data_IF_839777265978
#
_entry.id   IF_839777265978
#
_cell.length_a   1.000
_cell.length_b   1.000
_cell.length_c   1.000
_cell.angle_alpha   90.00
_cell.angle_beta   90.00
_cell.angle_gamma   90.00
#
_symmetry.space_group_name_H-M   'P 1'
#
loop_
_entity.id
_entity.type
_entity.pdbx_description
1 polymer ?
#
# COMPACT_ATOMS: atom_id res chain seq x y z
N UNK A 1 -16.95 -5.81 9.53
CA UNK A 1 -15.72 -5.99 8.63
C UNK A 1 -14.91 -5.04 8.71
N UNK A 2 -13.50 -4.90 9.52
CA UNK A 2 -12.59 -3.72 9.73
C UNK A 2 -10.89 -3.49 9.53
N UNK A 3 -11.26 -4.75 8.23
CA UNK A 3 -9.46 -4.90 7.97
C UNK A 3 -9.12 -4.24 6.25
N UNK A 4 -7.55 -4.02 6.29
CA UNK A 4 -7.60 -3.55 5.01
C UNK A 4 -5.54 -3.93 4.57
N UNK A 5 -5.49 -4.17 3.59
CA UNK A 5 -3.70 -4.21 2.93
C UNK A 5 -3.88 -2.59 2.36
N UNK A 6 -2.79 -1.72 3.21
CA UNK A 6 -2.95 -0.48 2.53
C UNK A 6 -1.30 -0.65 1.65
N UNK A 7 -1.38 -0.09 0.54
CA UNK A 7 -0.32 -0.04 -0.34
C UNK A 7 0.55 0.93 -0.28
N UNK A 8 1.92 1.27 -0.77
CA UNK A 8 2.07 2.32 -1.28
C UNK A 8 2.10 1.64 -2.74
N UNK A 9 2.31 3.26 -3.68
CA UNK A 9 2.25 2.85 -5.30
C UNK A 9 3.61 2.60 -5.90
N UNK A 10 4.54 3.68 -5.77
CA UNK A 10 5.90 3.51 -6.53
C UNK A 10 6.66 2.59 -5.65
N UNK A 11 7.01 1.46 -6.39
CA UNK A 11 8.05 0.41 -6.07
C UNK A 11 6.82 -0.60 -4.93
N UNK A 12 6.06 -0.46 -4.91
CA UNK A 12 4.72 -1.87 -4.50
C UNK A 12 4.04 -2.28 -5.35
N UNK A 13 3.04 -1.23 -5.90
CA UNK A 13 2.00 -1.53 -7.10
C UNK A 13 2.76 -1.53 -8.92
N UNK A 14 3.30 -0.44 -8.70
CA UNK A 14 4.17 -0.49 -9.87
C UNK A 14 5.61 -0.41 -9.77
N UNK A 15 6.53 -0.88 -10.37
CA UNK A 15 8.07 -0.44 -10.59
C UNK A 15 7.99 1.16 -10.43
N UNK A 16 9.06 1.36 -9.38
CA UNK A 16 9.23 2.80 -9.38
C UNK A 16 10.22 3.47 -10.21
N UNK A 17 10.12 4.31 -11.13
CA UNK A 17 10.65 4.84 -12.79
C UNK A 17 10.69 6.04 -12.20
N UNK A 18 10.35 6.68 -10.80
CA UNK A 18 10.32 7.87 -10.53
C UNK A 18 9.82 8.66 -11.00
N UNK A 19 8.57 9.49 -10.56
CA UNK A 19 7.46 10.16 -10.63
C UNK A 19 6.49 9.57 -11.82
N UNK A 20 6.08 8.09 -11.71
CA UNK A 20 5.14 7.99 -12.85
C UNK A 20 3.82 8.72 -12.62
N UNK A 21 3.73 8.96 -13.70
CA UNK A 21 1.91 9.73 -13.91
C UNK A 21 1.69 9.42 -15.08
N UNK A 22 2.19 8.34 -16.33
CA UNK A 22 1.63 7.98 -17.38
C UNK A 22 1.33 6.49 -17.22
N UNK A 23 0.63 5.87 -18.34
CA UNK A 23 0.41 4.47 -18.34
C UNK A 23 1.41 4.24 -18.99
N UNK A 24 2.07 4.76 -19.82
CA UNK A 24 3.16 4.13 -20.60
C UNK A 24 4.27 3.75 -20.12
N UNK A 25 4.62 4.77 -18.65
CA UNK A 25 5.63 4.23 -18.07
C UNK A 25 5.33 3.37 -17.04
N UNK A 26 4.02 2.95 -16.56
CA UNK A 26 3.41 2.14 -15.65
C UNK A 26 3.91 0.82 -15.85
N UNK A 27 4.43 0.46 -15.30
CA UNK A 27 4.64 -1.60 -15.56
C UNK A 27 4.46 -2.02 -14.16
N UNK A 28 3.52 -3.39 -14.28
CA UNK A 28 3.23 -3.91 -12.64
C UNK A 28 4.17 -4.15 -11.86
N UNK A 29 4.36 -4.37 -10.69
CA UNK A 29 5.37 -5.45 -10.16
C UNK A 29 4.54 -6.69 -10.88
N UNK A 30 5.96 -7.78 -10.71
CA UNK A 30 5.40 -9.47 -11.07
C UNK A 30 5.07 -9.55 -9.66
N UNK A 31 3.91 -11.03 -9.73
CA UNK A 31 3.10 -11.43 -9.19
C UNK A 31 2.05 -10.85 -8.37
N UNK A 32 1.90 -9.11 -8.54
CA UNK A 32 0.87 -8.64 -7.61
C UNK A 32 -0.08 -8.97 -7.90
N UNK A 33 -1.28 -9.15 -9.24
CA UNK A 33 -2.25 -9.53 -8.78
C UNK A 33 -2.59 -11.08 -8.45
N UNK A 34 -1.95 -11.92 -8.87
CA UNK A 34 -1.68 -13.41 -7.89
C UNK A 34 -1.57 -13.12 -6.54
N UNK A 35 -0.82 -12.72 -6.12
CA UNK A 35 -0.55 -12.46 -4.79
C UNK A 35 -2.09 -11.86 -4.15
N UNK A 36 -2.30 -10.54 -4.61
CA UNK A 36 -3.53 -10.28 -3.98
C UNK A 36 -4.62 -10.96 -3.73
N UNK A 37 -4.71 -11.60 -5.21
CA UNK A 37 -6.04 -12.09 -5.34
C UNK A 37 -6.31 -13.40 -4.60
N UNK A 38 -5.34 -13.88 -3.26
CA UNK A 38 -5.24 -14.80 -2.64
C UNK A 38 -5.86 -14.18 -1.10
N UNK A 39 -6.05 -12.55 -1.12
CA UNK A 39 -6.45 -12.64 0.19
C UNK A 39 -8.31 -12.48 0.12
N UNK A 40 -8.87 -12.77 1.32
CA UNK A 40 -10.15 -12.78 1.36
C UNK A 40 -10.59 -11.54 1.20
N UNK A 41 -12.15 -12.01 0.58
CA UNK A 41 -12.83 -10.60 0.01
C UNK A 41 -13.44 -9.69 0.93
N UNK A 42 -12.86 -9.78 1.82
CA UNK A 42 -13.32 -8.90 3.37
C UNK A 42 -12.11 -7.87 3.70
N UNK A 43 -10.57 -8.44 3.27
CA UNK A 43 -9.46 -7.06 3.05
C UNK A 43 -10.12 -6.19 1.98
N UNK A 44 -10.50 -5.00 2.29
CA UNK A 44 -10.02 -3.46 1.31
C UNK A 44 -8.59 -3.48 1.13
N UNK A 45 -8.78 -3.27 -0.29
CA UNK A 45 -7.40 -2.24 -0.60
C UNK A 45 -7.30 -1.16 -0.69
N UNK A 46 -6.35 -0.34 -0.30
CA UNK A 46 -6.03 1.22 -0.18
C UNK A 46 -4.90 1.36 -0.53
N UNK A 47 -4.64 2.33 -1.15
CA UNK A 47 -3.22 2.93 -1.81
C UNK A 47 -3.16 4.32 -0.92
N UNK A 48 -2.01 4.28 -0.16
CA UNK A 48 -1.90 5.31 0.38
C UNK A 48 -0.45 6.01 0.02
N UNK A 49 -0.25 7.04 -1.08
CA UNK A 49 1.06 7.35 -1.55
C UNK A 49 1.51 8.84 -1.70
N UNK A 50 2.66 9.01 -1.65
CA UNK A 50 3.62 10.51 -1.69
C UNK A 50 3.82 11.14 -3.00
N UNK A 51 2.90 11.51 -3.69
CA UNK A 51 3.18 12.22 -4.98
C UNK A 51 3.67 13.30 -5.22
N UNK A 52 4.91 13.22 -4.51
CA UNK A 52 5.50 15.45 -4.66
C UNK A 52 6.12 15.49 -5.61
N UNK A 53 5.84 14.85 -7.09
CA UNK A 53 5.91 15.33 -8.66
C UNK A 53 4.80 16.33 -8.58
N UNK A 54 3.85 16.35 -8.07
CA UNK A 54 3.14 17.51 -8.08
C UNK A 54 3.78 19.09 -7.52
N UNK A 55 3.91 18.89 -6.41
CA UNK A 55 4.45 19.82 -5.50
C UNK A 55 5.86 20.58 -5.91
N UNK A 56 6.68 19.58 -6.93
CA UNK A 56 7.54 19.99 -7.92
C UNK A 56 7.37 20.64 -9.18
N UNK A 57 5.89 20.46 -9.69
CA UNK A 57 5.51 20.66 -11.08
C UNK A 57 5.96 19.59 -11.94
N UNK A 58 5.89 17.93 -12.18
CA UNK A 58 6.31 17.44 -13.17
C UNK A 58 5.29 16.89 -13.71
N UNK A 59 4.11 17.36 -13.25
CA UNK A 59 2.28 16.80 -13.58
C UNK A 59 1.74 17.61 -12.28
N UNK A 60 0.22 17.78 -12.82
CA UNK A 60 -0.76 18.79 -12.10
C UNK A 60 -1.38 17.47 -11.38
N UNK A 61 -2.29 17.91 -10.25
CA UNK A 61 -2.89 16.85 -10.01
C UNK A 61 -4.21 15.92 -11.02
N UNK A 62 -4.58 17.30 -11.94
CA UNK A 62 -5.61 16.35 -12.83
C UNK A 62 -4.75 15.47 -13.83
N UNK A 63 -3.37 15.72 -13.73
CA UNK A 63 -2.54 14.53 -14.60
C UNK A 63 -2.91 13.32 -13.82
N UNK A 64 -2.29 13.59 -12.60
CA UNK A 64 -2.37 12.60 -11.86
C UNK A 64 -3.70 11.43 -11.47
N UNK A 65 -4.88 12.55 -11.19
CA UNK A 65 -6.07 11.97 -11.28
C UNK A 65 -6.35 10.87 -12.22
N UNK A 66 -6.12 11.72 -13.50
CA UNK A 66 -6.47 11.00 -15.03
C UNK A 66 -5.88 9.53 -14.74
N UNK A 67 -4.60 9.53 -14.58
CA UNK A 67 -3.48 8.73 -14.47
C UNK A 67 -3.86 7.81 -13.52
N UNK A 68 -4.27 7.94 -12.44
CA UNK A 68 -4.86 7.35 -11.53
C UNK A 68 -6.68 6.56 -11.62
N UNK A 69 -7.40 6.91 -12.39
CA UNK A 69 -8.50 5.78 -12.88
C UNK A 69 -7.99 5.14 -13.98
N UNK A 70 -7.30 5.36 -14.84
CA UNK A 70 -6.62 4.28 -15.84
C UNK A 70 -5.57 3.45 -14.66
N UNK A 71 -5.21 3.33 -13.54
CA UNK A 71 -4.47 2.49 -12.84
C UNK A 71 -5.74 1.71 -12.19
N UNK A 72 -6.68 2.29 -11.72
CA UNK A 72 -8.01 1.79 -11.56
C UNK A 72 -8.77 1.01 -12.26
N UNK A 73 -8.67 1.28 -13.39
CA UNK A 73 -9.27 0.15 -14.39
C UNK A 73 -8.41 -0.83 -14.35
N UNK A 74 -7.16 -0.61 -15.09
CA UNK A 74 -6.19 -1.43 -15.39
C UNK A 74 -5.95 -2.75 -14.39
N UNK A 75 -5.85 -2.46 -13.01
CA UNK A 75 -6.12 -3.40 -11.82
C UNK A 75 -7.49 -4.05 -11.76
N UNK A 76 -8.52 -3.53 -11.77
CA UNK A 76 -10.06 -3.79 -11.93
C UNK A 76 -10.22 -5.29 -13.14
N UNK A 77 -9.56 -4.75 -14.23
CA UNK A 77 -9.94 -5.78 -14.77
C UNK A 77 -9.39 -6.88 -14.66
N UNK A 78 -8.08 -6.99 -14.41
CA UNK A 78 -7.64 -8.14 -13.41
C UNK A 78 -7.85 -8.90 -12.54
N UNK A 79 -8.77 -8.16 -11.68
CA UNK A 79 -9.75 -9.12 -10.74
C UNK A 79 -9.36 -8.04 -9.52
N UNK A 80 -8.74 -7.03 -9.25
CA UNK A 80 -7.99 -6.04 -8.16
C UNK A 80 -8.74 -4.93 -8.35
N UNK A 81 -9.71 -5.27 -7.11
CA UNK A 81 -10.36 -3.95 -6.72
C UNK A 81 -9.70 -2.93 -5.70
N UNK A 82 -9.34 -2.09 -6.38
CA UNK A 82 -8.89 -1.02 -5.00
C UNK A 82 -10.35 -0.50 -4.36
N UNK A 83 -10.25 -0.06 -3.05
CA UNK A 83 -11.37 0.51 -2.48
C UNK A 83 -11.53 2.20 -1.99
N UNK A 84 -10.24 2.67 -1.89
CA UNK A 84 -9.40 4.16 -1.74
C UNK A 84 -8.03 4.23 -2.17
N UNK A 85 -8.20 5.41 -2.48
CA UNK A 85 -6.62 5.99 -3.34
C UNK A 85 -6.16 7.15 -2.49
N UNK A 86 -5.55 7.31 -1.66
CA UNK A 86 -5.32 8.43 -1.03
C UNK A 86 -3.73 9.08 -1.35
N UNK A 87 -3.22 10.21 -1.39
CA UNK A 87 -2.60 10.67 -2.17
C UNK A 87 -1.59 12.12 -1.39
N UNK A 88 -0.51 12.45 -0.99
CA UNK A 88 -0.31 13.52 -0.64
C UNK A 88 1.07 14.13 -2.00
N UNK A 89 0.54 15.90 -2.42
CA UNK A 89 1.42 16.25 -3.65
C UNK A 89 2.31 16.80 -2.98
N UNK A 90 2.43 17.10 -1.52
CA UNK A 90 3.01 18.25 -1.22
C UNK A 90 4.64 17.52 -0.88
N UNK A 91 5.73 18.58 -1.13
CA UNK A 91 7.28 18.51 -0.95
C UNK A 91 7.48 18.49 0.17
N UNK A 92 8.79 17.68 1.02
CA UNK A 92 8.89 17.77 2.13
C UNK A 92 9.22 19.27 2.82
N UNK A 93 9.36 20.11 2.32
CA UNK A 93 9.73 21.56 2.98
C UNK A 93 8.54 22.22 2.74
N UNK A 94 7.08 21.33 2.85
CA UNK A 94 6.01 21.65 3.05
C UNK A 94 5.72 21.53 4.35
N UNK A 95 5.77 20.56 5.30
CA UNK A 95 5.84 20.30 6.38
C UNK A 95 4.26 20.15 6.72
N UNK A 96 3.55 19.63 5.75
CA UNK A 96 1.99 19.43 5.36
C UNK A 96 2.11 17.95 6.91
N UNK A 97 0.72 17.76 6.97
CA UNK A 97 0.57 16.56 7.98
C UNK A 97 -0.02 14.85 7.47
N UNK A 98 -0.06 15.05 5.75
CA UNK A 98 -0.84 14.11 5.09
C UNK A 98 0.24 13.27 4.35
N UNK A 99 1.99 13.87 4.59
CA UNK A 99 3.06 13.05 3.62
C UNK A 99 3.41 12.29 4.61
N UNK A 100 3.77 10.69 3.91
CA UNK A 100 4.34 9.67 5.25
C UNK A 100 5.66 10.22 5.35
N UNK A 101 5.69 9.77 6.71
CA UNK A 101 5.51 9.05 7.65
C UNK A 101 4.50 9.73 8.58
N UNK A 102 3.93 11.06 8.21
CA UNK A 102 2.97 11.72 9.16
C UNK A 102 1.40 10.48 8.85
N UNK A 103 1.02 10.05 9.51
CA UNK A 103 -0.27 9.23 9.48
C UNK A 103 -1.61 9.79 9.22
N UNK A 104 -1.64 11.04 8.74
CA UNK A 104 -3.27 11.94 8.44
C UNK A 104 -3.70 11.58 7.23
N UNK A 105 -3.55 11.04 6.07
CA UNK A 105 -3.67 9.88 5.12
C UNK A 105 -4.47 8.59 5.44
N UNK A 106 -3.62 7.94 6.14
CA UNK A 106 -3.97 6.89 7.07
C UNK A 106 -5.46 6.28 8.36
N UNK A 107 -5.38 7.58 9.25
CA UNK A 107 -6.66 8.20 9.59
C UNK A 107 -7.70 8.46 8.89
N UNK A 108 -7.67 9.24 7.79
CA UNK A 108 -8.65 9.26 7.00
C UNK A 108 -9.60 7.77 6.45
N UNK A 109 -8.45 7.10 6.08
CA UNK A 109 -8.60 5.89 5.46
C UNK A 109 -9.03 5.27 6.68
N UNK A 110 -8.90 5.08 7.67
CA UNK A 110 -9.60 4.16 8.83
C UNK A 110 -10.88 4.68 9.35
N UNK A 111 -11.30 5.92 9.03
CA UNK A 111 -12.57 6.74 9.63
C UNK A 111 -13.39 6.23 8.51
N UNK A 112 -12.96 6.52 7.19
CA UNK A 112 -13.75 6.63 5.76
C UNK A 112 -14.58 4.92 5.82
N UNK A 113 -13.71 4.13 6.41
CA UNK A 113 -13.85 2.56 6.16
C UNK A 113 -14.08 1.83 7.43
N UNK A 114 -14.29 2.39 8.41
CA UNK A 114 -14.58 2.15 9.79
C UNK A 114 -13.13 1.08 10.24
N UNK A 115 -12.35 1.12 9.67
CA UNK A 115 -11.28 0.13 9.96
C UNK A 115 -10.58 -0.41 11.60
N UNK A 116 -10.25 -1.47 11.70
CA UNK A 116 -9.41 -1.56 12.97
C UNK A 116 -7.81 -1.60 12.48
N UNK A 117 -7.14 -0.41 13.13
CA UNK A 117 -5.75 -0.68 12.91
C UNK A 117 -5.10 -2.23 13.25
N UNK A 118 -5.63 -2.73 14.58
CA UNK A 118 -4.95 -3.84 14.40
C UNK A 118 -5.57 -5.12 13.35
N UNK A 119 -6.20 -4.86 12.72
CA UNK A 119 -6.42 -5.68 11.60
C UNK A 119 -6.09 -5.30 10.50
N UNK A 120 -5.19 -3.77 9.93
CA UNK A 120 -4.42 -3.53 9.21
C UNK A 120 -3.48 -4.20 8.48
N UNK A 121 -2.78 -3.93 7.46
CA UNK A 121 -1.44 -4.46 7.05
C UNK A 121 -1.07 -2.99 6.12
N UNK A 122 0.43 -2.43 6.19
CA UNK A 122 1.03 -1.34 5.53
C UNK A 122 2.10 -2.37 4.97
N UNK A 123 2.25 -2.49 3.83
CA UNK A 123 2.76 -2.64 2.34
C UNK A 123 3.54 -1.39 1.90
N UNK A 124 5.12 -1.71 2.29
CA UNK A 124 6.12 -0.03 1.60
C UNK A 124 7.01 -0.67 1.44
N UNK A 125 7.87 0.02 0.46
CA UNK A 125 9.18 0.03 0.10
C UNK A 125 10.07 1.17 0.68
N UNK A 126 9.42 2.29 1.67
CA UNK A 126 10.46 3.17 2.08
C UNK A 126 10.31 2.95 3.58
N UNK A 127 10.93 3.65 4.61
CA UNK A 127 10.55 3.66 5.97
C UNK A 127 9.31 4.07 6.27
N UNK A 128 9.05 5.63 5.58
CA UNK A 128 7.91 6.43 5.95
C UNK A 128 6.61 5.66 5.76
N UNK A 129 6.68 4.49 5.10
CA UNK A 129 5.25 4.07 5.16
C UNK A 129 5.33 2.40 6.52
N UNK A 130 6.23 2.50 7.09
CA UNK A 130 6.41 1.35 8.37
C UNK A 130 6.03 2.18 9.60
N UNK A 131 7.05 3.56 9.43
CA UNK A 131 6.59 4.50 10.44
C UNK A 131 4.80 4.81 10.82
N UNK A 132 4.28 5.31 9.38
CA UNK A 132 3.00 5.43 8.85
C UNK A 132 2.14 4.67 9.84
N UNK A 133 2.51 3.39 9.61
CA UNK A 133 1.56 1.79 9.73
C UNK A 133 1.95 1.83 11.37
N UNK A 134 2.94 1.87 11.74
CA UNK A 134 3.83 1.73 13.17
C UNK A 134 2.86 2.72 14.09
N UNK A 135 2.58 4.42 13.83
CA UNK A 135 2.50 4.73 14.40
C UNK A 135 0.95 4.85 14.90
N UNK A 136 -0.24 3.80 14.18
CA UNK A 136 -1.74 3.91 14.30
C UNK A 136 -1.62 2.51 14.93
N UNK A 137 -0.72 1.39 15.06
CA UNK A 137 -0.50 0.20 15.46
C UNK A 137 -1.08 -0.94 14.60
N UNK A 138 -0.90 -0.36 13.38
CA UNK A 138 -0.93 -1.28 12.11
C UNK A 138 -0.02 -2.49 11.69
N UNK A 139 0.17 -3.52 11.82
CA UNK A 139 1.07 -4.55 11.29
C UNK A 139 1.53 -3.83 9.72
N UNK A 140 3.25 -4.02 10.33
CA UNK A 140 3.83 -3.39 8.97
C UNK A 140 5.07 -4.69 8.40
N UNK A 141 5.08 -4.33 6.78
CA UNK A 141 5.70 -5.58 6.24
C UNK A 141 5.78 -4.18 4.93
N UNK A 142 7.60 -4.57 4.85
CA UNK A 142 8.63 -3.63 4.18
C UNK A 142 8.88 -4.42 3.19
N UNK A 143 8.83 -4.31 1.92
CA UNK A 143 8.59 -4.84 0.83
C UNK A 143 10.30 -4.71 0.15
N UNK A 144 11.46 -5.69 0.25
CA UNK A 144 12.66 -5.74 0.23
C UNK A 144 12.77 -5.22 -1.27
N UNK A 145 13.13 -4.86 -2.12
CA UNK A 145 13.58 -4.49 -3.49
C UNK A 145 14.73 -4.59 -3.95
N UNK A 146 15.78 -5.88 -4.74
CA UNK A 146 16.95 -5.76 -5.65
C UNK A 146 17.20 -5.09 -5.86
N UNK A 147 16.73 -4.30 -6.71
CA UNK A 147 17.04 -2.77 -7.43
C UNK A 147 17.69 -1.34 -6.85
N UNK A 148 17.34 -1.04 -5.14
CA UNK A 148 17.94 -0.05 -4.30
C UNK A 148 18.75 -0.88 -3.54
N UNK A 149 19.59 -1.83 -3.70
CA UNK A 149 20.49 -2.47 -3.15
C UNK A 149 20.13 -2.97 -1.43
N UNK A 150 20.97 -3.14 -1.05
CA UNK A 150 20.98 -3.26 0.55
C UNK A 150 21.12 -1.78 1.40
N UNK A 151 20.58 -1.16 1.34
CA UNK A 151 20.74 0.46 1.49
C UNK A 151 19.81 1.02 2.05
N UNK A 152 18.44 0.10 2.48
CA UNK A 152 17.70 0.39 3.38
C UNK A 152 17.89 0.42 4.88
N UNK A 153 18.30 1.39 4.97
CA UNK A 153 18.82 1.75 6.68
C UNK A 153 17.81 2.02 7.19
N UNK A 154 17.53 1.07 8.10
CA UNK A 154 16.26 0.58 8.71
C UNK A 154 16.27 1.53 10.02
N UNK A 155 15.99 2.82 10.27
CA UNK A 155 14.97 3.85 10.96
C UNK A 155 14.26 2.96 12.14
N UNK A 156 13.66 2.12 11.73
CA UNK A 156 12.53 1.08 12.00
C UNK A 156 12.82 0.12 11.52
N UNK A 157 12.28 -0.81 12.73
CA UNK A 157 11.84 -2.50 12.65
C UNK A 157 10.29 -2.92 12.08
N UNK A 158 10.26 -3.24 10.44
CA UNK A 158 9.05 -4.13 10.37
C UNK A 158 8.44 -5.13 10.44
N UNK A 159 7.37 -5.63 11.26
CA UNK A 159 7.39 -6.79 11.44
C UNK A 159 7.73 -8.13 10.67
N UNK A 160 7.64 -7.83 8.77
CA UNK A 160 7.72 -8.63 8.34
C UNK A 160 8.94 -7.95 7.03
N UNK A 161 9.87 -8.61 6.61
CA UNK A 161 10.73 -8.29 5.58
C UNK A 161 10.46 -9.04 4.54
N UNK A 162 9.88 -8.62 3.47
CA UNK A 162 8.96 -9.63 2.23
C UNK A 162 9.71 -9.56 1.13
N UNK A 163 10.46 -10.41 0.48
CA UNK A 163 10.92 -10.52 -0.75
C UNK A 163 10.15 -9.97 -1.82
N UNK A 164 8.69 -10.22 -1.70
CA UNK A 164 8.19 -10.28 -3.13
C UNK A 164 6.48 -9.71 -2.59
N UNK A 165 5.59 -9.22 -2.92
CA UNK A 165 3.92 -9.47 -2.69
C UNK A 165 3.32 -10.69 -2.68
N UNK A 166 3.95 -11.68 -2.84
CA UNK A 166 3.22 -13.47 -2.97
C UNK A 166 4.11 -13.41 -0.71
N UNK A 167 4.85 -13.03 -0.91
CA UNK A 167 5.76 -13.26 0.66
C UNK A 167 4.62 -12.56 1.75
N UNK A 168 5.01 -11.02 1.30
CA UNK A 168 4.00 -10.01 2.06
C UNK A 168 2.45 -11.12 2.46
N UNK A 169 1.87 -11.36 1.19
CA UNK A 169 0.59 -11.75 1.77
C UNK A 169 0.34 -13.13 1.93
N UNK A 170 1.27 -14.45 2.07
CA UNK A 170 1.50 -14.97 2.69
C UNK A 170 2.17 -15.21 4.31
N UNK A 171 2.57 -13.63 4.51
CA UNK A 171 2.52 -13.07 5.82
C UNK A 171 1.54 -13.66 6.83
N UNK A 172 0.49 -11.96 6.06
CA UNK A 172 -0.86 -11.64 6.11
C UNK A 172 -1.49 -13.24 6.71
N UNK A 173 -1.70 -13.79 5.17
CA UNK A 173 -2.83 -15.01 5.52
C UNK A 173 -2.01 -15.86 6.62
N UNK A 174 -1.05 -15.97 7.47
CA UNK A 174 -0.26 -16.82 8.37
C UNK A 174 -0.52 -16.42 9.77
N UNK A 175 -1.21 -14.96 10.20
CA UNK A 175 -1.68 -14.02 11.00
C UNK A 175 -3.06 -14.40 11.34
N UNK A 176 -4.02 -15.29 10.34
CA UNK A 176 -5.11 -14.87 10.69
C UNK A 176 -5.40 -16.13 11.07
N UNK A 177 -6.00 -16.54 12.47
CA UNK A 177 -6.50 -16.98 13.20
C UNK A 177 -6.81 -18.89 11.93
N UNK A 178 -5.93 -19.81 12.15
CA UNK A 178 -6.61 -20.75 11.91
C UNK A 178 -8.25 -21.52 12.04
N UNK A 179 -8.78 -21.01 10.91
CA UNK A 179 -10.36 -21.31 11.41
C UNK A 179 -11.09 -22.18 12.17
N UNK A 180 -12.35 -21.52 13.16
CA UNK A 180 -12.89 -22.07 14.32
C UNK A 180 -12.77 -23.98 13.83
N UNK A 181 -13.29 -24.92 13.78
CA UNK A 181 -13.60 -25.89 13.42
C UNK A 181 -14.51 -26.54 12.56
N UNK A 182 -14.27 -26.94 11.53
CA UNK A 182 -16.27 -27.21 11.46
C UNK A 182 -16.42 -28.40 12.06
N UNK A 183 -17.70 -27.67 13.05
CA UNK A 183 -18.42 -28.54 13.87
C UNK A 183 -20.30 -29.17 12.51
N UNK A 184 -19.17 -30.07 12.42
CA UNK A 184 -20.23 -31.05 11.76
C UNK A 184 -21.21 -31.17 13.01
N UNK A 185 -21.95 -31.47 13.29
CA UNK A 185 -23.39 -32.18 14.19
C UNK A 185 -24.62 -31.83 13.93
N UNK A 186 -25.12 -32.20 12.77
CA UNK A 186 -26.73 -32.85 13.20
C UNK A 186 -27.02 -34.11 13.81
#
# INVERSE_FOLDING_TARGET
MNRAVILDRDGVINVDKGYVHRMEDFELLPGLIDALGLLPGDFKLIVITNQSGIGRGFYTDKEFQGFTDQVIEYLLKRGVRLHGVYYCPHVPADKCSCRKPNPALLERAIEEFHLDPKKCFVIGDDSSDIEMGEALGCHTIFLQREDRGRRARYPTRPEHVACDMMDAVRYILSLEPSGQGRSQGE
#
